data_IF_926130948208
#
_entry.id   IF_926130948208
#
_cell.length_a   1.000
_cell.length_b   1.000
_cell.length_c   1.000
_cell.angle_alpha   90.00
_cell.angle_beta   90.00
_cell.angle_gamma   90.00
#
_symmetry.space_group_name_H-M   'P 1'
#
loop_
_entity.id
_entity.type
_entity.pdbx_description
1 polymer ?
#
# COMPACT_ATOMS: atom_id res chain seq x y z
N UNK A 1 37.64 -57.65 43.87
CA UNK A 1 37.29 -57.36 42.67
C UNK A 1 36.15 -57.57 42.55
N UNK A 2 36.02 -55.92 41.74
CA UNK A 2 34.91 -56.28 40.90
C UNK A 2 33.70 -55.75 41.99
N UNK A 3 32.90 -54.87 41.40
CA UNK A 3 32.97 -53.78 40.45
C UNK A 3 31.71 -52.16 41.07
N UNK A 4 31.63 -51.40 41.14
CA UNK A 4 30.65 -50.24 41.66
C UNK A 4 30.60 -49.32 39.83
N UNK A 5 29.18 -49.95 40.26
CA UNK A 5 28.26 -49.09 38.76
C UNK A 5 27.88 -48.00 39.34
N UNK A 6 28.31 -46.96 38.38
CA UNK A 6 28.07 -45.45 38.29
C UNK A 6 26.60 -45.23 37.58
N UNK A 7 25.48 -45.01 37.60
CA UNK A 7 24.45 -44.60 36.68
C UNK A 7 24.55 -43.04 36.60
N UNK A 8 25.10 -42.69 35.88
CA UNK A 8 24.77 -41.33 34.99
C UNK A 8 23.77 -41.08 34.56
N UNK A 9 22.85 -40.10 35.26
CA UNK A 9 21.67 -39.58 34.96
C UNK A 9 22.05 -37.97 33.98
N UNK A 10 22.09 -38.36 32.65
CA UNK A 10 22.06 -37.14 31.53
C UNK A 10 20.57 -36.28 31.55
N UNK A 11 20.08 -35.08 31.99
CA UNK A 11 19.24 -34.73 31.81
C UNK A 11 19.30 -33.52 30.93
N UNK A 12 18.77 -34.32 29.82
CA UNK A 12 18.29 -33.02 28.47
C UNK A 12 17.78 -32.18 28.59
N UNK A 13 18.12 -31.19 28.83
CA UNK A 13 17.37 -29.60 28.86
C UNK A 13 16.87 -29.59 27.34
N UNK A 14 15.97 -29.46 27.31
CA UNK A 14 15.39 -29.76 25.97
C UNK A 14 14.71 -27.64 25.61
N UNK A 15 16.04 -27.13 25.54
CA UNK A 15 15.44 -25.52 25.23
C UNK A 15 14.07 -25.31 23.83
N UNK A 16 13.25 -25.39 24.65
CA UNK A 16 11.68 -25.03 24.01
C UNK A 16 12.24 -23.04 23.46
N UNK A 17 12.65 -23.08 22.41
CA UNK A 17 12.61 -21.90 21.82
C UNK A 17 11.10 -21.14 21.43
N UNK A 18 10.73 -20.24 22.44
CA UNK A 18 9.40 -19.98 22.59
C UNK A 18 9.37 -19.32 20.40
N UNK A 19 8.16 -20.13 19.50
CA UNK A 19 7.81 -19.08 18.42
C UNK A 19 7.69 -18.03 18.55
N UNK A 20 8.33 -17.15 19.10
CA UNK A 20 7.60 -15.40 18.58
C UNK A 20 6.96 -15.81 17.53
N UNK A 21 5.61 -15.87 17.39
CA UNK A 21 4.97 -15.21 16.24
C UNK A 21 4.96 -14.10 15.90
N UNK A 22 6.13 -14.02 14.82
CA UNK A 22 5.57 -13.18 14.34
C UNK A 22 4.95 -11.72 14.43
N UNK A 23 4.16 -10.88 15.09
CA UNK A 23 3.48 -10.22 14.95
C UNK A 23 3.46 -9.66 13.60
N UNK A 24 1.68 -9.57 13.39
CA UNK A 24 1.85 -8.89 11.60
C UNK A 24 2.03 -6.95 11.94
N UNK A 25 3.12 -6.93 10.63
CA UNK A 25 3.76 -5.63 10.25
C UNK A 25 2.51 -4.96 9.38
N UNK A 26 3.07 -3.68 9.25
CA UNK A 26 2.53 -2.98 7.95
C UNK A 26 2.88 -1.55 8.41
N UNK A 27 3.33 -1.10 6.96
CA UNK A 27 3.92 0.34 6.17
C UNK A 27 2.54 1.04 5.59
N UNK A 28 2.71 2.34 5.82
CA UNK A 28 1.59 3.11 4.49
C UNK A 28 1.79 3.91 3.73
N UNK A 29 1.37 3.88 2.79
CA UNK A 29 1.84 4.82 1.37
C UNK A 29 0.68 5.42 0.99
N UNK A 30 1.15 6.60 0.01
CA UNK A 30 -0.10 7.30 -0.26
C UNK A 30 0.13 7.66 -1.32
N UNK A 31 -1.35 7.28 -2.42
CA UNK A 31 -0.64 7.80 -4.04
C UNK A 31 -1.87 9.04 -4.28
N UNK A 32 -1.29 9.50 -5.41
CA UNK A 32 -2.29 10.59 -6.60
C UNK A 32 -2.13 12.31 -5.73
N UNK A 33 -2.73 12.16 -4.68
CA UNK A 33 -2.97 13.80 -3.89
C UNK A 33 -3.52 14.61 -4.96
N UNK A 34 -4.70 15.22 -4.21
CA UNK A 34 -5.34 15.94 -4.49
C UNK A 34 -5.33 17.05 -4.83
N UNK A 35 -5.59 17.91 -6.28
CA UNK A 35 -5.15 18.96 -7.19
C UNK A 35 -5.93 20.12 -6.06
N UNK A 36 -5.22 20.89 -5.60
CA UNK A 36 -5.60 22.06 -4.96
C UNK A 36 -6.08 23.22 -6.01
N UNK A 37 -5.69 23.54 -6.96
CA UNK A 37 -6.65 23.86 -7.83
C UNK A 37 -8.11 23.32 -7.96
N UNK A 38 -8.37 22.77 -8.35
CA UNK A 38 -9.82 21.81 -8.68
C UNK A 38 -10.53 21.47 -7.18
N UNK A 39 -9.79 21.55 -6.36
CA UNK A 39 -10.36 21.06 -5.00
C UNK A 39 -9.95 22.13 -3.75
N UNK A 40 -10.53 22.72 -3.09
CA UNK A 40 -9.95 23.88 -2.08
C UNK A 40 -10.07 23.00 -1.07
N UNK A 41 -10.53 21.69 -0.82
CA UNK A 41 -10.27 20.69 0.69
C UNK A 41 -8.52 19.96 0.47
N UNK A 42 -8.34 20.05 -0.47
CA UNK A 42 -6.71 19.84 -1.01
C UNK A 42 -6.01 19.70 -0.02
N UNK A 43 -5.95 20.86 0.64
CA UNK A 43 -4.84 21.47 1.71
C UNK A 43 -5.36 20.86 2.86
N UNK A 44 -6.92 20.64 3.00
CA UNK A 44 -7.31 20.67 4.43
C UNK A 44 -7.14 18.76 4.63
N UNK A 45 -7.14 18.15 3.39
CA UNK A 45 -7.34 16.82 3.06
C UNK A 45 -5.81 15.96 4.04
N UNK A 46 -4.97 16.70 3.47
CA UNK A 46 -3.24 16.65 3.17
C UNK A 46 -2.68 17.32 4.78
N UNK A 47 -3.13 18.27 5.44
CA UNK A 47 -2.87 18.46 6.56
C UNK A 47 -2.97 17.76 7.64
N UNK A 48 -4.59 16.98 7.49
CA UNK A 48 -5.23 16.14 8.66
C UNK A 48 -4.48 14.44 8.51
N UNK A 49 -4.05 13.96 7.13
CA UNK A 49 -3.28 13.20 7.45
C UNK A 49 -2.00 13.16 7.49
N UNK A 50 -1.28 14.42 7.58
CA UNK A 50 0.04 14.46 8.18
C UNK A 50 0.02 14.60 9.22
N UNK A 51 -1.11 15.37 10.12
CA UNK A 51 -1.18 15.12 11.56
C UNK A 51 -1.57 13.77 11.84
N UNK A 52 -2.20 13.04 11.79
CA UNK A 52 -2.86 11.83 11.72
C UNK A 52 -1.18 11.35 12.42
N UNK A 53 -0.90 10.90 10.87
CA UNK A 53 0.62 10.62 10.95
C UNK A 53 1.35 10.88 12.44
N UNK A 54 1.54 12.53 12.38
CA UNK A 54 2.59 12.90 13.30
C UNK A 54 2.48 12.19 14.80
N UNK A 55 0.58 12.38 15.03
CA UNK A 55 0.04 12.28 16.20
C UNK A 55 0.67 10.40 16.74
N UNK A 56 0.50 9.66 15.58
CA UNK A 56 0.43 8.24 15.68
C UNK A 56 2.32 7.80 15.16
N UNK A 57 3.72 9.40 15.51
CA UNK A 57 5.06 8.69 15.33
C UNK A 57 5.03 7.77 14.03
N UNK A 58 4.23 7.57 12.97
CA UNK A 58 4.26 7.35 11.55
C UNK A 58 5.26 7.51 10.72
N UNK A 59 5.87 7.23 9.94
CA UNK A 59 6.60 7.48 8.82
C UNK A 59 5.93 6.75 7.30
N UNK A 60 5.58 7.91 6.48
CA UNK A 60 4.81 6.89 5.57
C UNK A 60 5.75 6.92 4.06
N UNK A 61 5.35 6.90 2.90
CA UNK A 61 5.85 7.59 1.90
C UNK A 61 4.88 7.91 0.75
N UNK A 62 4.79 9.00 0.43
CA UNK A 62 3.62 9.57 -1.06
C UNK A 62 4.70 9.65 -2.40
N UNK A 63 3.39 8.86 -3.35
CA UNK A 63 3.90 8.77 -4.88
C UNK A 63 3.25 9.65 -5.28
N UNK A 64 2.96 10.94 -5.88
CA UNK A 64 2.48 11.68 -6.02
C UNK A 64 2.14 11.43 -7.73
N UNK A 65 1.18 11.88 -8.54
CA UNK A 65 1.57 11.26 -10.04
C UNK A 65 1.66 13.21 -10.42
N UNK A 66 2.36 13.99 -11.26
CA UNK A 66 2.48 15.48 -11.29
C UNK A 66 0.75 15.82 -11.86
N UNK A 67 0.25 14.96 -12.41
CA UNK A 67 -0.87 15.75 -13.11
C UNK A 67 -2.29 15.31 -11.99
N UNK A 68 -2.00 14.47 -10.82
CA UNK A 68 -3.12 14.27 -10.07
C UNK A 68 -2.84 14.83 -8.80
N UNK A 69 -1.61 15.74 -8.56
CA UNK A 69 -2.01 16.79 -7.83
C UNK A 69 -2.32 18.35 -8.33
N UNK A 70 -2.01 18.47 -9.38
CA UNK A 70 -2.65 19.62 -10.69
C UNK A 70 -1.04 19.96 -10.79
N UNK A 71 0.12 19.46 -11.43
CA UNK A 71 1.56 19.99 -11.81
C UNK A 71 1.91 20.63 -10.65
N UNK A 72 2.88 22.24 -11.07
CA UNK A 72 3.16 22.85 -10.06
C UNK A 72 2.43 23.25 -8.71
N UNK A 73 1.57 23.37 -9.10
CA UNK A 73 0.23 24.22 -7.79
C UNK A 73 0.04 23.17 -7.09
N UNK A 74 0.41 21.94 -7.10
CA UNK A 74 0.61 20.80 -5.84
C UNK A 74 2.03 20.78 -5.29
N UNK A 75 2.92 21.09 -5.57
CA UNK A 75 4.45 20.85 -5.29
C UNK A 75 4.46 21.55 -3.72
N UNK A 76 3.64 22.51 -3.48
CA UNK A 76 3.56 22.59 -2.20
C UNK A 76 2.82 21.61 -1.10
N UNK A 77 2.06 20.92 -1.55
CA UNK A 77 1.31 19.92 -0.90
C UNK A 77 2.59 18.81 -0.41
N UNK A 78 3.26 18.20 -1.38
CA UNK A 78 4.04 17.56 -1.41
C UNK A 78 5.38 17.97 -0.20
N UNK A 79 5.69 18.81 -0.65
CA UNK A 79 7.17 19.48 0.31
C UNK A 79 6.67 19.53 1.65
N UNK A 80 5.14 19.84 2.20
CA UNK A 80 4.99 19.20 3.27
C UNK A 80 5.29 18.00 3.82
N UNK A 81 4.90 16.83 2.66
CA UNK A 81 5.37 15.62 3.30
C UNK A 81 6.71 15.76 3.34
N UNK A 82 7.56 15.96 2.65
CA UNK A 82 9.33 16.49 2.98
C UNK A 82 9.27 16.99 4.16
N UNK A 83 9.02 17.99 4.32
CA UNK A 83 8.76 18.51 5.81
C UNK A 83 8.88 17.94 6.90
N UNK A 84 7.70 16.99 6.96
CA UNK A 84 7.40 15.73 8.13
C UNK A 84 8.03 14.90 8.11
N UNK A 85 8.95 14.91 7.41
CA UNK A 85 9.64 13.66 7.45
C UNK A 85 9.54 12.29 6.68
N UNK A 86 8.63 12.27 5.95
CA UNK A 86 7.80 11.13 4.64
C UNK A 86 8.62 11.21 3.31
N UNK A 87 8.86 9.65 2.92
CA UNK A 87 9.47 10.08 1.84
C UNK A 87 8.61 10.42 0.77
N UNK A 88 9.33 10.50 -0.58
CA UNK A 88 8.29 10.88 -1.48
C UNK A 88 8.92 10.16 -2.97
N UNK A 89 8.13 9.53 -3.49
CA UNK A 89 8.73 8.58 -4.55
C UNK A 89 7.84 8.74 -6.22
N UNK A 90 7.94 8.24 -6.78
CA UNK A 90 7.50 8.81 -8.77
C UNK A 90 5.95 7.56 -8.68
N UNK A 91 5.08 8.47 -8.95
CA UNK A 91 3.73 7.77 -9.71
C UNK A 91 3.65 8.34 -11.38
N UNK A 92 4.51 8.92 -11.88
CA UNK A 92 4.63 9.21 -13.30
C UNK A 92 3.59 10.25 -13.08
N UNK A 93 4.26 11.12 -14.32
CA UNK A 93 3.40 12.74 -14.89
C UNK A 93 2.24 12.50 -15.11
N UNK A 94 1.32 11.42 -15.97
CA UNK A 94 0.43 11.50 -16.20
C UNK A 94 -0.48 10.78 -15.51
N UNK A 95 0.10 9.98 -15.10
CA UNK A 95 -0.82 8.65 -14.18
C UNK A 95 -1.55 7.84 -15.05
N UNK A 96 -0.83 7.64 -16.36
CA UNK A 96 -1.85 6.41 -17.33
C UNK A 96 -0.67 4.91 -16.92
N UNK A 97 -2.05 3.93 -17.06
CA UNK A 97 -1.92 2.78 -17.06
C UNK A 97 -0.99 2.12 -17.36
N UNK A 98 0.45 1.53 -17.45
CA UNK A 98 1.62 0.76 -18.14
C UNK A 98 0.35 -0.61 -18.77
N UNK A 99 -0.46 -0.84 -18.23
CA UNK A 99 -1.39 -2.35 -18.78
C UNK A 99 -2.50 -1.82 -19.78
N UNK A 100 -2.14 -0.64 -20.24
CA UNK A 100 -2.69 0.08 -21.66
C UNK A 100 -2.32 -0.26 -22.97
N UNK A 101 -3.08 -1.60 -23.73
CA UNK A 101 -1.88 -1.53 -24.78
C UNK A 101 -1.90 0.06 -25.67
N UNK A 102 -1.97 0.98 -25.39
CA UNK A 102 -2.10 1.92 -26.46
C UNK A 102 -0.78 3.02 -25.56
N UNK A 103 -0.43 2.54 -24.08
CA UNK A 103 0.75 3.53 -23.68
C UNK A 103 2.05 1.93 -24.53
N UNK A 104 3.37 2.45 -24.84
CA UNK A 104 4.37 2.34 -25.10
C UNK A 104 4.91 1.82 -24.15
N UNK A 105 6.39 1.17 -23.95
CA UNK A 105 7.59 1.41 -23.53
C UNK A 105 8.40 2.28 -23.05
N UNK A 106 8.85 3.18 -24.33
CA UNK A 106 9.69 3.98 -24.37
C UNK A 106 8.32 5.33 -24.03
N UNK A 107 7.35 5.20 -24.13
CA UNK A 107 6.22 5.97 -23.68
C UNK A 107 5.62 6.67 -22.64
N UNK A 108 5.83 5.08 -21.24
CA UNK A 108 5.85 5.39 -19.87
C UNK A 108 7.21 5.79 -19.39
N UNK A 109 8.30 5.34 -20.03
CA UNK A 109 9.44 5.89 -19.59
C UNK A 109 9.51 7.08 -19.07
N UNK A 110 9.40 7.94 -20.89
CA UNK A 110 9.43 9.38 -20.76
C UNK A 110 8.41 10.17 -19.71
N UNK A 111 7.30 9.11 -19.32
CA UNK A 111 6.58 10.09 -18.55
C UNK A 111 7.22 9.53 -17.22
N UNK A 112 8.10 8.62 -16.61
CA UNK A 112 8.34 8.26 -15.26
C UNK A 112 9.66 9.20 -15.00
N UNK A 113 10.22 9.90 -16.12
CA UNK A 113 11.60 10.47 -16.11
C UNK A 113 10.72 11.99 -16.29
N UNK A 114 9.69 12.43 -16.45
CA UNK A 114 9.31 13.84 -16.29
C UNK A 114 8.73 13.99 -14.97
N UNK A 115 8.70 12.80 -14.54
CA UNK A 115 8.06 13.07 -12.55
C UNK A 115 9.38 13.11 -11.91
N UNK A 116 10.45 12.59 -12.35
CA UNK A 116 11.27 12.42 -11.83
C UNK A 116 12.16 13.61 -11.87
N UNK A 117 12.39 14.16 -13.14
CA UNK A 117 12.72 15.77 -12.91
C UNK A 117 11.93 16.77 -12.12
N UNK A 118 10.80 16.57 -11.62
CA UNK A 118 9.95 17.10 -11.01
C UNK A 118 10.29 16.90 -9.79
N UNK A 119 10.75 15.93 -9.34
CA UNK A 119 10.64 15.55 -7.70
C UNK A 119 12.01 14.99 -7.52
N UNK A 120 12.98 14.60 -8.20
CA UNK A 120 14.17 14.49 -7.82
C UNK A 120 15.25 14.97 -6.52
N UNK A 121 15.15 16.34 -6.74
CA UNK A 121 15.60 17.33 -5.77
C UNK A 121 14.83 17.27 -4.58
N UNK A 122 14.21 16.39 -3.74
CA UNK A 122 13.81 16.64 -2.90
C UNK A 122 14.34 15.72 -1.63
N UNK A 123 14.37 16.43 -0.64
CA UNK A 123 15.33 16.01 0.44
C UNK A 123 14.95 14.50 1.01
N UNK A 124 13.65 14.16 1.27
CA UNK A 124 13.72 12.79 1.07
C UNK A 124 13.40 11.63 0.01
N UNK A 125 13.83 12.07 -1.78
CA UNK A 125 13.12 11.35 -2.55
C UNK A 125 13.58 10.05 -2.18
N UNK A 126 12.93 9.38 -2.60
CA UNK A 126 13.40 7.56 -2.73
C UNK A 126 13.10 7.26 -4.34
N UNK A 127 13.44 6.81 -4.94
CA UNK A 127 14.08 6.26 -6.64
C UNK A 127 12.91 4.84 -6.29
N UNK A 128 11.71 5.09 -6.23
CA UNK A 128 10.91 4.27 -6.02
C UNK A 128 9.79 4.59 -7.52
N UNK A 129 9.07 3.55 -8.45
CA UNK A 129 8.20 3.71 -9.08
C UNK A 129 6.96 3.19 -8.44
N UNK A 130 6.04 3.63 -7.92
CA UNK A 130 4.67 2.89 -7.86
C UNK A 130 3.73 3.12 -9.12
N UNK A 131 3.41 2.06 -10.02
CA UNK A 131 3.09 2.35 -10.93
C UNK A 131 1.43 2.31 -10.82
N UNK A 132 0.81 3.51 -11.59
CA UNK A 132 -0.55 4.09 -11.71
C UNK A 132 -1.43 2.48 -11.71
N UNK A 133 -2.59 2.36 -11.22
CA UNK A 133 -3.72 1.05 -11.04
C UNK A 133 -3.12 -0.02 -10.60
N UNK A 134 -1.56 0.26 -10.08
CA UNK A 134 -0.46 -0.98 -10.09
C UNK A 134 -0.24 -1.95 -11.36
N UNK A 135 -0.51 -1.39 -12.26
CA UNK A 135 0.01 -1.90 -13.35
C UNK A 135 1.29 -2.02 -14.25
N UNK A 136 1.70 -2.98 -13.95
CA UNK A 136 3.39 -2.93 -14.35
C UNK A 136 3.70 -3.59 -15.57
N UNK A 137 2.74 -3.65 -16.66
CA UNK A 137 2.44 -4.10 -18.09
C UNK A 137 1.80 -4.93 -18.34
N UNK A 138 0.97 -4.89 -19.67
CA UNK A 138 0.45 -6.32 -20.32
C UNK A 138 1.69 -7.33 -21.02
N UNK A 139 2.28 -6.79 -21.42
CA UNK A 139 2.91 -8.01 -22.42
C UNK A 139 4.49 -8.11 -21.55
N UNK A 140 5.17 -9.54 -21.61
CA UNK A 140 6.40 -9.79 -21.67
C UNK A 140 7.45 -8.78 -21.85
N UNK A 141 7.34 -8.32 -22.57
CA UNK A 141 8.50 -7.20 -23.49
C UNK A 141 8.54 -5.77 -22.61
N UNK A 142 7.04 -5.59 -22.04
CA UNK A 142 6.61 -4.69 -21.21
C UNK A 142 7.34 -4.22 -19.69
N UNK A 143 7.28 -5.96 -19.09
CA UNK A 143 7.15 -5.79 -17.96
C UNK A 143 8.66 -6.07 -18.03
N UNK A 144 9.90 -6.73 -18.68
CA UNK A 144 10.99 -7.25 -18.54
C UNK A 144 11.72 -5.87 -18.92
N UNK A 145 11.70 -4.87 -20.06
CA UNK A 145 12.04 -3.97 -20.33
C UNK A 145 11.83 -2.88 -19.17
N UNK A 146 10.58 -2.75 -18.63
CA UNK A 146 10.68 -1.62 -17.75
C UNK A 146 11.41 -2.41 -16.45
N UNK A 147 11.67 -3.16 -16.00
CA UNK A 147 12.25 -3.81 -15.02
C UNK A 147 13.66 -3.73 -14.72
N UNK A 148 13.99 -3.79 -16.03
CA UNK A 148 15.49 -3.61 -16.50
C UNK A 148 16.09 -2.10 -16.61
N UNK A 149 14.68 -1.11 -16.98
CA UNK A 149 14.98 0.17 -16.74
C UNK A 149 15.17 0.75 -15.56
N UNK A 150 14.33 0.12 -14.47
CA UNK A 150 14.16 0.31 -13.24
C UNK A 150 15.45 0.21 -12.73
N UNK A 151 16.47 -0.69 -13.00
CA UNK A 151 17.76 -1.34 -12.15
C UNK A 151 18.15 -0.32 -12.46
N UNK A 152 18.32 -0.47 -14.05
CA UNK A 152 19.67 0.69 -14.71
C UNK A 152 19.53 2.17 -14.47
N UNK A 153 18.77 2.75 -13.77
CA UNK A 153 18.47 4.03 -13.14
C UNK A 153 18.11 4.20 -11.83
N UNK A 154 18.62 2.93 -10.60
CA UNK A 154 18.54 3.01 -9.53
C UNK A 154 17.17 2.83 -8.71
N UNK A 155 16.34 2.64 -9.93
CA UNK A 155 14.85 2.72 -9.29
C UNK A 155 14.80 1.05 -8.87
N UNK A 156 13.34 1.17 -7.65
CA UNK A 156 13.37 0.08 -6.99
C UNK A 156 11.71 0.35 -7.49
N UNK A 157 10.91 -1.20 -7.88
CA UNK A 157 9.15 -1.24 -7.84
C UNK A 157 8.49 -0.59 -6.54
N UNK A 158 7.83 0.15 -5.98
CA UNK A 158 6.90 0.72 -4.82
C UNK A 158 5.78 -0.48 -4.72
N UNK A 159 5.52 -2.00 -5.12
CA UNK A 159 5.30 -2.72 -5.25
C UNK A 159 4.42 -2.73 -3.59
N UNK A 160 3.00 -3.32 -3.79
CA UNK A 160 2.52 -2.99 -2.26
C UNK A 160 1.91 -4.52 -2.26
N UNK A 161 1.78 -5.29 -0.78
CA UNK A 161 1.13 -6.42 -0.76
C UNK A 161 -0.05 -6.44 -0.08
N UNK A 162 -0.57 -5.07 0.64
CA UNK A 162 -2.11 -5.17 0.80
C UNK A 162 -2.89 -3.90 -0.06
N UNK A 163 -3.82 -4.63 -0.58
CA UNK A 163 -4.39 -3.86 -1.93
C UNK A 163 -6.08 -3.54 -1.69
N UNK A 164 -5.99 -2.40 -1.58
CA UNK A 164 -7.91 -2.32 -0.89
C UNK A 164 -8.46 -0.91 -1.72
N UNK A 165 -9.77 -0.85 -1.09
CA UNK A 165 -10.77 -0.08 -2.03
C UNK A 165 -11.38 0.96 -1.28
N UNK A 166 -10.06 1.81 -0.80
CA UNK A 166 -10.17 3.01 -0.38
C UNK A 166 -10.96 3.96 -1.02
N UNK A 167 -10.64 4.09 -2.85
CA UNK A 167 -11.19 4.94 -3.64
C UNK A 167 -12.95 4.66 -3.82
N UNK A 168 -13.20 3.80 -3.58
CA UNK A 168 -14.95 3.51 -3.80
C UNK A 168 -15.56 3.96 -2.62
N UNK A 169 -14.78 3.28 -1.16
CA UNK A 169 -15.32 4.21 0.06
C UNK A 169 -15.49 5.65 0.03
N UNK A 170 -14.05 6.65 -0.55
CA UNK A 170 -14.20 7.85 -0.66
C UNK A 170 -15.21 8.09 -1.46
N UNK A 171 -15.78 7.63 -2.54
CA UNK A 171 -17.00 8.24 -3.34
C UNK A 171 -18.04 7.68 -2.22
N UNK A 172 -18.01 6.83 -1.84
CA UNK A 172 -19.58 6.66 -0.83
C UNK A 172 -19.58 7.75 0.51
N UNK A 173 -18.18 8.07 0.88
CA UNK A 173 -18.17 9.18 1.88
C UNK A 173 -18.12 10.79 1.19
N UNK A 174 -18.10 10.89 -0.19
CA UNK A 174 -18.00 12.12 -0.67
C UNK A 174 -19.52 12.34 -0.92
N UNK A 175 -20.45 11.24 -1.72
CA UNK A 175 -22.03 11.27 -1.13
C UNK A 175 -22.65 11.44 -0.03
N UNK A 176 -22.15 10.55 0.68
CA UNK A 176 -23.06 10.86 1.70
C UNK A 176 -23.03 12.31 2.66
N UNK A 177 -21.73 12.80 2.74
CA UNK A 177 -21.02 14.14 3.22
C UNK A 177 -22.21 15.23 2.27
N UNK A 178 -22.52 15.10 1.08
CA UNK A 178 -22.72 15.65 0.30
C UNK A 178 -24.17 15.49 0.54
N UNK A 179 -24.97 14.41 1.03
CA UNK A 179 -26.35 14.27 1.33
C UNK A 179 -26.66 14.91 3.34
N UNK A 180 -25.84 15.20 3.34
CA UNK A 180 -25.98 16.06 5.22
C UNK A 180 -25.68 14.96 6.40
N UNK A 181 -25.69 13.82 5.80
CA UNK A 181 -26.06 13.06 6.65
C UNK A 181 -25.26 12.35 8.01
N UNK A 182 -25.07 12.70 8.86
CA UNK A 182 -24.33 12.38 9.64
C UNK A 182 -23.93 11.45 10.18
N UNK A 183 -25.15 10.34 10.79
CA UNK A 183 -24.48 9.11 11.79
C UNK A 183 -24.25 8.12 10.01
N UNK A 184 -24.66 8.29 9.70
CA UNK A 184 -24.05 7.31 8.27
C UNK A 184 -22.64 7.81 7.52
N UNK A 185 -21.98 9.08 8.31
CA UNK A 185 -20.93 8.85 7.88
C UNK A 185 -19.96 8.41 9.23
N UNK A 186 -20.57 8.53 10.16
CA UNK A 186 -19.63 7.22 11.66
C UNK A 186 -19.78 6.11 10.48
N UNK A 187 -20.81 5.43 10.85
CA UNK A 187 -21.28 3.67 10.39
C UNK A 187 -20.44 3.74 8.87
N UNK A 188 -20.04 4.66 8.11
CA UNK A 188 -19.43 4.22 6.76
C UNK A 188 -17.70 3.90 7.37
N UNK A 189 -17.26 5.21 8.22
CA UNK A 189 -15.91 5.35 8.73
C UNK A 189 -15.56 3.59 9.29
N UNK A 190 -16.08 3.47 10.50
CA UNK A 190 -16.52 2.11 11.05
C UNK A 190 -16.59 0.99 9.81
N UNK A 191 -17.33 1.10 9.06
CA UNK A 191 -16.81 -0.01 8.27
C UNK A 191 -15.87 -0.15 6.98
N UNK A 192 -15.46 1.11 6.48
CA UNK A 192 -13.95 1.26 6.09
C UNK A 192 -12.41 0.78 6.73
N UNK A 193 -12.63 1.37 8.10
CA UNK A 193 -11.67 0.17 8.72
C UNK A 193 -11.36 -1.19 9.29
N UNK A 194 -13.18 -1.66 8.90
CA UNK A 194 -13.00 -3.27 9.24
C UNK A 194 -12.80 -3.47 7.76
N UNK A 195 -13.03 -3.11 7.02
CA UNK A 195 -12.65 -3.41 5.07
C UNK A 195 -10.98 -3.19 4.87
N UNK A 196 -10.26 -2.20 5.80
CA UNK A 196 -8.83 -2.43 5.71
C UNK A 196 -8.02 -3.61 6.37
N UNK A 197 -8.80 -3.76 7.47
CA UNK A 197 -8.56 -4.89 8.20
C UNK A 197 -8.80 -6.08 7.68
N UNK A 198 -10.14 -6.89 7.27
CA UNK A 198 -10.16 -7.63 6.36
C UNK A 198 -9.69 -8.13 5.05
N UNK A 199 -9.02 -6.41 4.47
CA UNK A 199 -7.83 -6.88 3.18
C UNK A 199 -6.57 -7.31 3.83
N UNK A 200 -5.67 -6.52 4.87
CA UNK A 200 -4.75 -6.85 5.76
C UNK A 200 -4.67 -8.52 6.19
N UNK A 201 -5.57 -9.15 6.53
CA UNK A 201 -5.98 -10.68 7.12
C UNK A 201 -6.13 -11.29 5.69
N UNK A 202 -6.77 -10.91 4.93
CA UNK A 202 -6.75 -11.40 3.33
C UNK A 202 -5.02 -11.86 3.07
N UNK A 203 -4.54 -10.61 3.02
CA UNK A 203 -3.39 -10.77 2.10
C UNK A 203 -2.59 -11.24 3.32
N UNK A 204 -2.05 -10.74 4.49
CA UNK A 204 -1.28 -11.83 5.27
C UNK A 204 -1.48 -13.43 5.12
N UNK A 205 -2.83 -14.38 5.66
CA UNK A 205 -2.92 -15.44 5.05
C UNK A 205 -2.73 -15.91 3.99
N UNK A 206 -2.80 -15.27 2.61
CA UNK A 206 -2.51 -15.32 1.27
C UNK A 206 -1.06 -15.50 1.63
N UNK A 207 -0.07 -14.28 1.82
CA UNK A 207 1.55 -14.62 2.07
C UNK A 207 1.87 -15.96 2.47
N UNK A 208 1.23 -15.80 4.07
CA UNK A 208 1.46 -17.16 4.57
C UNK A 208 1.44 -18.79 3.66
N UNK A 209 0.55 -18.77 2.89
CA UNK A 209 0.31 -19.83 2.06
C UNK A 209 1.41 -19.97 0.66
N UNK A 210 1.39 -18.74 0.47
CA UNK A 210 1.99 -18.52 -0.78
C UNK A 210 3.42 -18.96 -0.41
N UNK A 211 4.15 -17.41 0.61
CA UNK A 211 5.66 -17.43 0.71
C UNK A 211 6.29 -18.40 1.92
N UNK A 212 4.98 -18.87 2.88
CA UNK A 212 5.80 -19.35 3.77
C UNK A 212 4.84 -18.52 5.14
N UNK A 213 5.55 -17.14 5.21
CA UNK A 213 5.45 -16.39 5.99
C UNK A 213 4.82 -14.98 5.98
N UNK A 214 4.76 -14.39 7.24
CA UNK A 214 3.66 -12.87 7.33
C UNK A 214 5.23 -11.92 7.21
N UNK A 215 5.00 -11.05 5.88
CA UNK A 215 5.73 -10.20 5.37
C UNK A 215 5.53 -8.84 6.33
N UNK A 216 6.50 -8.33 6.13
CA UNK A 216 6.30 -6.17 6.57
C UNK A 216 5.71 -6.12 5.45
N UNK A 217 3.79 -5.77 5.79
CA UNK A 217 3.17 -5.67 4.96
C UNK A 217 3.26 -4.06 4.15
N UNK A 218 3.22 -4.08 2.81
CA UNK A 218 2.72 -2.28 2.58
C UNK A 218 1.10 -1.99 2.26
N UNK A 219 1.00 -0.88 2.72
CA UNK A 219 -0.71 -1.02 2.21
C UNK A 219 -0.54 0.46 1.39
N UNK A 220 -1.35 0.28 0.49
CA UNK A 220 -1.92 1.28 -0.68
C UNK A 220 -3.11 2.12 0.11
N UNK A 221 -3.01 3.38 0.73
CA UNK A 221 -4.03 4.13 0.25
C UNK A 221 -3.47 5.45 -0.93
N UNK A 222 -4.88 6.39 -0.46
CA UNK A 222 -4.44 7.83 -1.15
C UNK A 222 -5.04 8.92 -0.59
N UNK A 223 -4.28 10.19 -1.43
CA UNK A 223 -4.51 11.58 -0.24
C UNK A 223 -6.10 11.74 -0.17
N UNK A 224 -6.98 11.42 0.20
CA UNK A 224 -8.32 11.36 -0.01
C UNK A 224 -9.26 12.06 0.80
N UNK A 225 -10.66 12.25 0.47
CA UNK A 225 -11.72 13.07 1.84
C UNK A 225 -11.49 11.94 2.98
N UNK A 226 -12.16 10.55 2.49
CA UNK A 226 -12.18 9.77 3.65
C UNK A 226 -11.02 9.09 4.63
N UNK A 227 -9.98 8.90 3.92
CA UNK A 227 -8.37 8.74 4.93
C UNK A 227 -8.31 9.97 5.50
N UNK A 228 -8.36 11.26 5.20
CA UNK A 228 -7.95 12.35 6.04
C UNK A 228 -9.37 12.14 7.36
N UNK A 229 -10.48 11.69 7.30
CA UNK A 229 -11.27 11.79 8.38
C UNK A 229 -11.53 10.33 9.29
N UNK A 230 -10.30 9.49 8.70
CA UNK A 230 -10.59 8.20 9.33
C UNK A 230 -9.56 7.55 9.26
N UNK A 231 -8.08 8.15 9.08
CA UNK A 231 -6.74 7.57 9.57
C UNK A 231 -6.36 7.30 11.01
N UNK A 232 -6.88 8.06 11.66
CA UNK A 232 -6.82 7.87 13.32
C UNK A 232 -7.28 6.44 13.96
N UNK A 233 -8.47 6.40 13.33
CA UNK A 233 -9.51 5.35 13.59
C UNK A 233 -9.25 3.96 12.96
N UNK A 234 -8.54 4.01 11.52
CA UNK A 234 -7.89 2.99 11.04
C UNK A 234 -6.31 2.26 11.54
N UNK A 235 -5.65 3.05 11.82
CA UNK A 235 -4.92 2.85 12.85
C UNK A 235 -5.24 2.05 14.50
N UNK A 236 -5.87 3.14 15.27
CA UNK A 236 -6.77 2.35 16.19
C UNK A 236 -7.09 0.94 15.93
N UNK A 237 -8.02 0.46 14.97
CA UNK A 237 -8.41 -0.64 14.76
C UNK A 237 -7.31 -2.01 14.27
N UNK A 238 -6.41 -1.17 13.72
CA UNK A 238 -5.48 -2.11 12.77
C UNK A 238 -4.86 -2.84 15.14
N UNK A 239 -3.97 -2.03 15.82
CA UNK A 239 -3.21 -2.24 16.66
C UNK A 239 -4.71 -2.70 17.83
N UNK A 240 -5.61 -2.33 17.39
CA UNK A 240 -7.09 -3.66 18.35
C UNK A 240 -6.82 -4.68 18.09
N UNK A 241 -6.47 -5.15 17.12
CA UNK A 241 -5.99 -6.34 16.52
C UNK A 241 -4.80 -6.81 16.27
N UNK A 242 -3.80 -6.40 16.49
CA UNK A 242 -2.40 -7.06 17.14
C UNK A 242 -1.15 -6.50 15.99
N UNK A 243 -1.86 -5.82 14.99
CA UNK A 243 -0.95 -4.92 14.21
C UNK A 243 0.22 -4.21 14.68
N UNK A 244 1.12 -4.03 13.84
CA UNK A 244 2.80 -3.28 14.22
C UNK A 244 2.51 -1.97 13.46
N UNK A 245 2.37 -0.90 13.35
CA UNK A 245 2.74 -0.45 12.29
C UNK A 245 4.23 0.23 12.54
N UNK A 246 5.25 -0.16 11.26
CA UNK A 246 6.46 0.69 10.88
C UNK A 246 6.55 1.29 9.98
N UNK A 247 7.68 2.01 9.85
CA UNK A 247 7.91 3.32 8.44
C UNK A 247 7.77 2.25 7.42
N UNK A 248 7.41 3.38 6.18
CA UNK A 248 7.67 2.43 5.35
C UNK A 248 8.39 2.18 4.54
N UNK A 249 9.82 2.52 4.49
CA UNK A 249 10.84 2.31 4.19
C UNK A 249 11.20 1.38 4.36
N UNK A 250 11.14 1.12 5.62
CA UNK A 250 11.34 -0.10 6.43
C UNK A 250 10.46 -1.45 5.94
N UNK A 251 9.40 -1.23 6.09
CA UNK A 251 8.56 -2.11 5.25
C UNK A 251 9.29 -2.49 4.09
N UNK A 252 9.66 -1.80 2.91
CA UNK A 252 9.78 -1.57 1.99
C UNK A 252 11.50 -2.70 1.93
N UNK A 253 11.91 -3.09 3.28
CA UNK A 253 13.26 -3.96 3.10
C UNK A 253 13.25 -4.86 3.40
N UNK A 254 12.00 -5.75 3.79
CA UNK A 254 11.24 -6.58 3.69
C UNK A 254 11.33 -7.91 2.27
N UNK A 255 11.97 -8.96 2.44
CA UNK A 255 13.06 -9.72 0.77
C UNK A 255 11.62 -9.67 0.10
N UNK A 256 10.01 -9.93 0.17
CA UNK A 256 9.08 -9.76 -0.34
C UNK A 256 8.85 -8.93 -1.79
N UNK A 257 9.62 -7.40 -1.38
CA UNK A 257 9.97 -6.62 -2.33
C UNK A 257 10.82 -6.26 -3.01
N UNK A 258 11.61 -7.34 -3.20
CA UNK A 258 12.56 -7.92 -4.40
C UNK A 258 12.37 -8.96 -4.86
N UNK A 259 11.25 -9.57 -4.33
CA UNK A 259 10.44 -11.33 -5.56
C UNK A 259 10.02 -9.98 -6.62
N UNK A 260 10.10 -10.64 -8.58
CA UNK A 260 10.23 -10.23 -9.59
C UNK A 260 8.84 -11.59 -10.24
N UNK A 261 7.71 -11.12 -9.54
CA UNK A 261 6.41 -12.30 -10.05
C UNK A 261 6.74 -12.26 -11.70
N UNK A 262 6.68 -13.55 -12.48
CA UNK A 262 6.66 -13.83 -14.07
C UNK A 262 4.74 -13.94 -14.62
N UNK A 263 4.12 -13.27 -14.13
CA UNK A 263 2.74 -13.34 -14.18
C UNK A 263 2.06 -12.28 -14.90
N UNK A 264 1.59 -12.58 -16.21
CA UNK A 264 0.52 -11.22 -16.70
C UNK A 264 -0.56 -11.30 -16.61
N UNK A 265 -1.40 -10.21 -17.24
CA UNK A 265 -0.76 -9.07 -16.73
C UNK A 265 -0.21 -8.85 -15.81
N UNK A 266 1.12 -7.95 -15.28
CA UNK A 266 1.94 -7.84 -14.47
C UNK A 266 1.60 -6.39 -13.77
N UNK A 267 1.91 -6.67 -12.76
CA UNK A 267 1.35 -6.06 -11.23
C UNK A 267 0.37 -6.23 -10.02
N UNK A 268 -0.25 -5.33 -9.50
CA UNK A 268 -1.53 -5.76 -8.67
C UNK A 268 -0.54 -5.77 -7.28
N UNK A 269 -1.51 -6.41 -6.04
CA UNK A 269 -0.60 -6.86 -4.82
C UNK A 269 0.46 -8.10 -5.20
N UNK A 270 1.44 -7.83 -4.82
CA UNK A 270 2.69 -8.92 -5.45
C UNK A 270 2.55 -9.99 -4.58
N UNK A 271 1.81 -9.99 -3.46
CA UNK A 271 1.30 -11.55 -2.76
C UNK A 271 0.30 -12.32 -4.05
N UNK A 272 -1.00 -11.56 -4.28
CA UNK A 272 -1.61 -11.73 -5.16
C UNK A 272 -1.02 -12.57 -6.54
N UNK A 273 0.08 -11.30 -6.93
CA UNK A 273 1.20 -12.47 -8.03
C UNK A 273 1.56 -13.24 -8.05
N UNK A 274 2.07 -13.38 -6.61
CA UNK A 274 3.20 -14.26 -6.24
C UNK A 274 2.56 -15.34 -6.31
N UNK A 275 0.80 -15.82 -5.40
CA UNK A 275 0.17 -16.41 -5.18
C UNK A 275 -0.15 -17.23 -6.61
N UNK A 276 -0.71 -16.28 -7.68
CA UNK A 276 -1.10 -16.90 -8.75
C UNK A 276 0.16 -17.48 -10.03
N UNK A 277 1.04 -16.66 -10.00
CA UNK A 277 2.27 -17.55 -10.30
C UNK A 277 2.53 -19.34 -9.70
N UNK A 278 2.33 -19.80 -8.86
CA UNK A 278 2.25 -20.65 -7.67
C UNK A 278 1.20 -21.38 -7.53
N UNK A 279 0.05 -21.16 -8.41
CA UNK A 279 -1.40 -21.61 -8.55
C UNK A 279 -1.72 -21.63 -7.57
N UNK A 280 -1.49 -21.17 -6.81
CA UNK A 280 -2.74 -21.34 -5.33
C UNK A 280 -4.02 -20.84 -5.36
N UNK A 281 -4.96 -21.72 -5.31
CA UNK A 281 -6.50 -21.66 -5.23
C UNK A 281 -7.30 -20.56 -5.91
N UNK A 282 -8.35 -20.38 -5.19
CA UNK A 282 -9.17 -19.18 -5.71
C UNK A 282 -8.76 -18.31 -5.75
N UNK A 283 -8.27 -16.87 -6.10
CA UNK A 283 -7.61 -15.58 -5.89
C UNK A 283 -8.90 -14.69 -5.77
N UNK A 284 -9.37 -14.07 -4.60
CA UNK A 284 -9.98 -13.24 -4.71
C UNK A 284 -9.52 -11.91 -5.66
N UNK A 285 -10.21 -11.22 -7.00
CA UNK A 285 -9.73 -10.72 -8.17
C UNK A 285 -9.11 -9.34 -7.33
N UNK A 286 -7.91 -8.82 -7.18
CA UNK A 286 -7.04 -8.06 -6.71
C UNK A 286 -7.66 -6.31 -7.30
N UNK A 287 -7.89 -5.29 -6.99
CA UNK A 287 -9.18 -4.61 -6.69
C UNK A 287 -9.20 -3.24 -6.77
N UNK A 288 -10.25 -2.47 -7.10
CA UNK A 288 -10.73 -1.33 -6.49
C UNK A 288 -12.22 -1.28 -7.13
N UNK A 289 -13.00 -2.17 -6.75
CA UNK A 289 -14.51 -2.13 -7.31
C UNK A 289 -15.38 -2.11 -6.34
N UNK A 290 -16.79 -1.48 -7.09
CA UNK A 290 -17.90 -2.00 -6.17
C UNK A 290 -18.09 -3.02 -6.05
N UNK A 291 -17.74 -4.12 -6.46
CA UNK A 291 -18.43 -6.10 -6.86
C UNK A 291 -18.45 -6.64 -5.51
N UNK A 292 -17.64 -6.46 -5.10
CA UNK A 292 -17.40 -7.13 -3.68
C UNK A 292 -17.66 -5.91 -2.21
N UNK A 293 -17.30 -4.75 -2.46
CA UNK A 293 -17.75 -3.84 -1.91
C UNK A 293 -19.44 -3.23 -1.22
N UNK A 294 -20.20 -3.14 -2.46
CA UNK A 294 -21.67 -2.69 -2.31
C UNK A 294 -22.38 -3.61 -1.89
N UNK A 295 -22.41 -4.44 -2.03
CA UNK A 295 -23.62 -5.76 -1.35
C UNK A 295 -23.23 -5.36 0.56
N UNK A 296 -22.06 -5.63 0.73
CA UNK A 296 -21.91 -5.07 2.29
C UNK A 296 -22.54 -3.50 2.70
N UNK A 297 -22.10 -2.41 1.59
CA UNK A 297 -22.71 -1.25 2.09
C UNK A 297 -24.39 -1.28 2.12
N UNK A 298 -24.59 -1.84 1.07
CA UNK A 298 -25.94 -1.76 0.86
C UNK A 298 -26.67 -2.59 2.03
N UNK A 299 -26.25 -3.60 2.46
CA UNK A 299 -27.12 -4.14 3.95
C UNK A 299 -26.68 -3.13 5.38
N UNK A 300 -25.75 -2.20 5.06
CA UNK A 300 -25.72 -1.86 6.18
C UNK A 300 -26.61 -0.05 5.64
N UNK A 301 -26.99 0.09 4.55
CA UNK A 301 -27.41 1.46 4.35
C UNK A 301 -26.69 2.56 4.48
N UNK A 302 -25.38 2.20 3.41
CA UNK A 302 -24.50 3.20 3.66
C UNK A 302 -24.20 3.28 1.91
N UNK A 303 -25.06 2.53 0.78
CA UNK A 303 -24.88 2.09 -0.83
C UNK A 303 -26.17 1.88 -1.06
N UNK A 304 -26.58 2.43 -2.26
CA UNK A 304 -28.41 2.40 -3.03
C UNK A 304 -28.47 0.76 -3.28
#
# INVERSE_FOLDING_TARGET
MIAAVRRWFALGLLWLLPLAAAAQVVGLTFEIGPDPARNPRAESWNARILHALRQEQLHAILFPSLAGIGGEAGLPLVQQWVDAGHGVGNHTATGRSFGSARVTLGSFIADVRRADDALHDLATWTPMLRFPYLREGDTRAKRDGMRQWLREHGYRNAAVSIDCSDGYYNQRYLALRAAGRGEPLAKLRRAYAHHLLERATYYDLLARQTIGRSPAHVMRLHVNALNAAALPEVIEAFRNKGWHFVAARTAYEDPLYAMQPMVLPAGGSIVWALARERGTGSLRQPPEDAAYERPRLQRLGLAP
#
